data_IF_508888363202
#
_entry.id   IF_508888363202
#
_cell.length_a   1.000
_cell.length_b   1.000
_cell.length_c   1.000
_cell.angle_alpha   90.00
_cell.angle_beta   90.00
_cell.angle_gamma   90.00
#
_symmetry.space_group_name_H-M   'P 1'
#
loop_
_entity.id
_entity.type
_entity.pdbx_description
1 polymer ?
#
# COMPACT_ATOMS: atom_id res chain seq x y z
N UNK A 1 18.95 -14.75 -3.75
CA UNK A 1 19.77 -13.52 -4.13
C UNK A 1 20.22 -12.54 -2.42
N UNK A 2 21.39 -12.85 -1.89
CA UNK A 2 21.88 -11.87 -0.64
C UNK A 2 22.55 -10.72 -1.38
N UNK A 3 21.72 -9.35 -1.17
CA UNK A 3 22.31 -8.23 -1.45
C UNK A 3 23.18 -7.56 -0.46
N UNK A 4 24.37 -7.46 -0.83
CA UNK A 4 25.59 -6.82 -0.12
C UNK A 4 25.23 -5.79 0.18
N UNK A 5 25.86 -5.62 2.05
CA UNK A 5 25.42 -4.88 3.60
C UNK A 5 25.28 -3.69 2.81
N UNK A 6 26.30 -2.76 1.90
CA UNK A 6 26.53 -1.52 1.52
C UNK A 6 25.36 -1.31 0.79
N UNK A 7 25.39 -2.04 0.04
CA UNK A 7 23.56 -1.57 -1.12
C UNK A 7 22.28 -1.66 0.02
N UNK A 8 22.41 -2.90 0.79
CA UNK A 8 21.30 -2.73 1.28
C UNK A 8 21.03 -1.32 2.75
N UNK A 9 22.24 -0.94 3.42
CA UNK A 9 22.25 0.31 4.17
C UNK A 9 21.88 1.29 3.06
N UNK A 10 22.43 1.45 1.92
CA UNK A 10 21.69 2.68 0.90
C UNK A 10 20.23 2.88 0.84
N UNK A 11 19.66 1.21 0.66
CA UNK A 11 18.54 0.82 0.24
C UNK A 11 17.86 1.45 1.70
N UNK A 12 17.86 1.11 2.62
CA UNK A 12 17.39 1.86 3.95
C UNK A 12 18.02 2.99 4.49
N UNK A 13 18.23 3.54 3.90
CA UNK A 13 18.91 4.97 4.24
C UNK A 13 17.42 5.80 4.03
N UNK A 14 17.06 6.47 5.43
CA UNK A 14 15.62 7.52 5.28
C UNK A 14 16.44 8.81 4.52
N UNK A 15 17.64 9.72 4.48
CA UNK A 15 18.17 10.74 3.98
C UNK A 15 18.41 10.24 2.45
N UNK A 16 17.93 9.17 2.04
CA UNK A 16 17.83 9.19 0.88
C UNK A 16 16.75 8.62 -0.18
N UNK A 17 16.21 10.58 -0.30
CA UNK A 17 14.82 10.51 -0.88
C UNK A 17 14.30 9.52 -2.54
N UNK A 18 15.22 9.30 -3.35
CA UNK A 18 14.82 8.38 -4.38
C UNK A 18 14.20 7.01 -3.41
N UNK A 19 14.73 6.14 -2.74
CA UNK A 19 14.34 5.06 -2.15
C UNK A 19 13.11 5.29 -1.08
N UNK A 20 12.97 6.19 -0.15
CA UNK A 20 12.04 7.19 0.24
C UNK A 20 10.60 6.91 -0.82
N UNK A 21 10.52 7.95 -1.74
CA UNK A 21 9.74 8.06 -3.15
C UNK A 21 9.27 6.61 -3.70
N UNK A 22 10.37 5.78 -4.17
CA UNK A 22 9.99 4.33 -4.54
C UNK A 22 9.35 3.74 -3.33
N UNK A 23 9.43 3.89 -2.12
CA UNK A 23 8.88 2.77 -0.91
C UNK A 23 7.18 3.68 -0.95
N UNK A 24 6.96 4.92 -1.09
CA UNK A 24 5.85 5.43 -0.60
C UNK A 24 4.98 5.24 -2.36
N UNK A 25 5.78 4.93 -3.10
CA UNK A 25 4.87 4.29 -4.85
C UNK A 25 4.91 3.11 -4.70
N UNK A 26 5.27 2.18 -3.81
CA UNK A 26 5.03 0.36 -4.35
C UNK A 26 4.18 0.43 -3.14
N UNK A 27 3.86 1.20 -1.95
CA UNK A 27 2.21 0.81 -1.33
C UNK A 27 1.32 1.33 -1.70
N UNK A 28 1.48 2.47 -1.85
CA UNK A 28 0.39 2.70 -2.84
C UNK A 28 0.04 2.34 -4.17
N UNK A 29 0.83 1.37 -4.90
CA UNK A 29 0.40 0.57 -5.78
C UNK A 29 -0.16 -0.65 -5.72
N UNK A 30 0.29 -1.42 -4.23
CA UNK A 30 -0.01 -2.35 -3.58
C UNK A 30 -1.77 -2.40 -2.87
N UNK A 31 -1.71 -1.02 -2.47
CA UNK A 31 -3.27 -0.75 -2.18
C UNK A 31 -4.32 -0.85 -3.44
N UNK A 32 -3.81 -0.33 -4.38
CA UNK A 32 -5.00 -0.36 -6.13
C UNK A 32 -4.90 -1.54 -6.03
N UNK A 33 -3.72 -2.28 -6.11
CA UNK A 33 -3.59 -3.80 -6.42
C UNK A 33 -4.52 -4.57 -5.90
N UNK A 34 -4.58 -4.53 -4.43
CA UNK A 34 -6.02 -4.63 -3.85
C UNK A 34 -7.54 -4.88 -4.74
N UNK A 35 -7.85 -3.94 -4.53
CA UNK A 35 -9.05 -3.95 -5.96
C UNK A 35 -9.37 -4.77 -7.12
N UNK A 36 -8.17 -4.48 -7.99
CA UNK A 36 -7.77 -5.75 -9.23
C UNK A 36 -7.91 -6.95 -8.63
N UNK A 37 -7.15 -7.54 -7.57
CA UNK A 37 -6.88 -8.53 -7.11
C UNK A 37 -8.09 -9.32 -6.94
N UNK A 38 -8.97 -8.74 -5.80
CA UNK A 38 -10.04 -8.94 -5.21
C UNK A 38 -11.21 -9.33 -6.41
N UNK A 39 -10.85 -7.90 -7.36
CA UNK A 39 -11.86 -8.00 -8.45
C UNK A 39 -11.74 -9.20 -9.41
N UNK A 40 -10.58 -9.73 -9.70
CA UNK A 40 -10.21 -11.07 -10.23
C UNK A 40 -10.24 -12.14 -9.68
N UNK A 41 -10.45 -12.48 -7.93
CA UNK A 41 -11.02 -13.56 -7.48
C UNK A 41 -12.46 -13.71 -7.11
N UNK A 42 -13.11 -12.50 -7.46
CA UNK A 42 -14.56 -12.63 -7.62
C UNK A 42 -15.49 -13.42 -9.15
N UNK A 43 -14.14 -13.39 -10.17
CA UNK A 43 -14.26 -13.93 -11.26
C UNK A 43 -13.90 -15.78 -11.37
N UNK A 44 -13.10 -15.87 -10.14
CA UNK A 44 -12.39 -17.23 -9.87
C UNK A 44 -12.44 -17.74 -8.47
N UNK A 45 -13.68 -18.44 -8.07
CA UNK A 45 -13.52 -19.00 -6.62
C UNK A 45 -12.88 -19.75 -5.93
N UNK A 46 -12.19 -20.77 -7.17
CA UNK A 46 -10.93 -21.39 -7.12
C UNK A 46 -9.25 -20.96 -6.14
N UNK A 47 -9.25 -19.66 -5.93
CA UNK A 47 -8.26 -18.93 -5.76
C UNK A 47 -8.84 -18.45 -3.90
N UNK A 48 -9.53 -18.99 -3.68
CA UNK A 48 -10.60 -18.40 -2.33
C UNK A 48 -9.03 -18.90 -0.70
N UNK A 49 -7.88 -19.54 -1.06
CA UNK A 49 -6.91 -19.89 -0.12
C UNK A 49 -5.96 -19.01 0.27
N UNK A 50 -5.94 -17.39 -0.39
CA UNK A 50 -4.13 -17.26 -0.11
C UNK A 50 -4.60 -15.66 0.35
N UNK A 51 -5.72 -15.01 0.84
CA UNK A 51 -5.79 -13.78 0.91
C UNK A 51 -6.58 -13.47 2.40
N UNK A 52 -6.96 -14.40 3.29
CA UNK A 52 -7.42 -13.99 4.93
C UNK A 52 -6.79 -13.01 5.98
N UNK A 53 -6.28 -12.26 5.47
CA UNK A 53 -5.18 -11.31 6.51
C UNK A 53 -5.35 -9.69 6.35
N UNK A 54 -6.46 -9.58 5.91
CA UNK A 54 -6.54 -8.43 5.45
C UNK A 54 -6.36 -6.96 6.61
N UNK A 55 -7.20 -7.40 7.99
CA UNK A 55 -7.69 -6.47 8.81
C UNK A 55 -6.33 -5.77 10.09
N UNK A 56 -5.58 -6.40 10.01
CA UNK A 56 -4.63 -5.79 10.81
C UNK A 56 -3.12 -5.11 10.27
N UNK A 57 -2.58 -6.34 8.96
CA UNK A 57 -1.86 -5.64 8.25
C UNK A 57 -1.69 -4.38 7.09
N UNK A 58 -2.99 -4.04 7.02
CA UNK A 58 -3.53 -3.23 6.51
C UNK A 58 -3.48 -1.48 7.03
N UNK A 59 -3.95 -1.95 8.63
CA UNK A 59 -3.33 -0.45 9.13
C UNK A 59 -2.18 0.12 9.72
N UNK A 60 -1.32 -1.15 9.66
CA UNK A 60 0.00 -0.90 9.85
C UNK A 60 0.82 -0.29 8.32
N UNK A 61 0.66 -0.77 7.37
CA UNK A 61 0.85 -0.29 5.98
C UNK A 61 0.45 1.54 5.81
N UNK A 62 -0.54 1.48 5.78
CA UNK A 62 -1.12 2.47 6.34
C UNK A 62 -0.61 3.77 6.77
N UNK A 63 -0.34 3.53 8.07
CA UNK A 63 0.40 4.09 9.00
C UNK A 63 2.26 4.05 8.60
N UNK A 64 2.31 3.20 8.02
CA UNK A 64 3.73 3.23 7.87
C UNK A 64 3.99 4.58 6.57
N UNK A 65 2.82 3.95 5.29
CA UNK A 65 2.56 5.38 4.24
C UNK A 65 2.29 6.59 4.23
N UNK A 66 1.83 7.10 5.62
CA UNK A 66 1.82 8.04 6.28
C UNK A 66 3.30 8.70 6.85
N UNK A 67 4.04 7.74 7.77
CA UNK A 67 5.16 8.44 8.09
C UNK A 67 6.61 8.17 7.03
N UNK A 68 6.31 7.83 6.19
CA UNK A 68 7.09 7.84 4.75
C UNK A 68 6.71 9.42 3.91
N UNK A 69 5.69 9.59 3.76
CA UNK A 69 5.64 10.42 3.06
C UNK A 69 5.53 11.87 3.84
N UNK A 70 6.12 12.07 4.89
CA UNK A 70 6.57 13.04 6.24
C UNK A 70 8.09 13.29 5.93
N UNK A 71 8.40 12.20 5.58
CA UNK A 71 10.44 12.24 5.50
C UNK A 71 10.13 12.64 3.83
N UNK A 72 9.89 12.83 3.06
CA UNK A 72 9.94 13.68 1.79
C UNK A 72 10.22 14.86 1.89
N UNK A 73 11.56 15.06 1.57
CA UNK A 73 11.37 17.26 1.17
C UNK A 73 10.84 17.81 0.22
N UNK A 74 10.64 19.46 0.10
CA UNK A 74 9.92 19.51 -1.12
C UNK A 74 10.48 19.78 -1.83
N UNK A 75 11.08 19.43 -2.29
CA UNK A 75 11.65 19.11 -3.48
C UNK A 75 11.33 18.11 -4.20
N UNK A 76 11.09 16.88 -3.58
CA UNK A 76 11.18 15.76 -3.95
C UNK A 76 9.34 15.70 -4.05
N UNK A 77 8.35 16.38 -3.75
CA UNK A 77 7.06 16.31 -3.23
C UNK A 77 6.17 16.49 -4.45
N UNK A 78 7.00 16.74 -5.45
CA UNK A 78 5.98 16.81 -6.70
C UNK A 78 5.83 15.47 -7.22
N UNK A 79 6.67 15.12 -6.85
CA UNK A 79 7.31 13.41 -7.65
C UNK A 79 5.99 12.82 -6.34
N UNK A 80 5.60 12.86 -5.39
CA UNK A 80 5.00 12.60 -4.07
C UNK A 80 3.38 12.58 -3.84
N UNK A 81 3.07 13.61 -5.07
CA UNK A 81 1.69 13.54 -5.12
C UNK A 81 0.68 12.24 -5.14
N UNK A 82 0.93 11.25 -5.73
CA UNK A 82 -0.27 10.03 -6.02
C UNK A 82 -0.43 9.67 -4.70
N UNK A 83 0.81 9.05 -4.14
CA UNK A 83 1.00 8.36 -2.86
C UNK A 83 0.63 9.17 -1.81
N UNK A 84 0.64 10.51 -1.92
CA UNK A 84 -0.20 11.29 -0.59
C UNK A 84 -1.54 11.57 -0.79
N UNK A 85 -1.92 11.44 -2.45
CA UNK A 85 -3.55 10.97 -2.74
C UNK A 85 -3.98 9.74 -1.81
N UNK A 86 -3.25 8.46 -2.24
CA UNK A 86 -3.67 7.48 -2.01
C UNK A 86 -4.01 7.63 -0.38
N UNK A 87 -2.51 8.45 0.26
CA UNK A 87 -2.98 8.84 1.94
C UNK A 87 -4.26 9.07 2.16
N UNK A 88 -4.24 10.60 1.24
CA UNK A 88 -5.87 11.11 2.01
C UNK A 88 -7.09 10.37 1.63
N UNK A 89 -6.80 8.68 0.72
CA UNK A 89 -7.98 8.21 0.36
C UNK A 89 -8.13 7.11 1.74
N UNK A 90 -7.37 6.69 1.88
CA UNK A 90 -6.85 5.90 3.16
C UNK A 90 -7.29 6.55 4.79
N UNK A 91 -7.05 7.30 4.73
CA UNK A 91 -7.11 8.27 5.74
C UNK A 91 -8.47 8.53 6.46
N UNK A 92 -9.31 8.83 4.92
CA UNK A 92 -10.71 8.77 5.16
C UNK A 92 -11.48 7.91 5.26
N UNK A 93 -11.18 6.47 4.46
CA UNK A 93 -11.48 5.04 4.38
C UNK A 93 -10.92 4.57 4.33
N UNK A 94 -10.01 3.13 5.56
CA UNK A 94 -9.02 2.34 5.64
C UNK A 94 -9.71 1.24 4.76
N UNK A 95 -10.86 1.30 4.08
CA UNK A 95 -11.58 0.37 2.91
C UNK A 95 -11.65 0.74 2.14
N UNK A 96 -11.17 1.93 1.76
CA UNK A 96 -11.52 2.63 -0.13
C UNK A 96 -11.23 1.86 -1.04
N UNK A 97 -9.77 0.68 -0.93
CA UNK A 97 -9.45 0.34 -2.29
C UNK A 97 -9.56 -1.70 -1.60
N UNK A 98 -10.73 -1.75 -0.34
CA UNK A 98 -11.01 -3.09 -0.27
C UNK A 98 -12.57 -2.95 -1.60
N UNK A 99 -12.78 -4.21 -1.92
CA UNK A 99 -14.43 -4.12 -2.58
C UNK A 99 -15.46 -4.67 -1.60
N UNK A 100 -16.51 -4.10 -1.99
CA UNK A 100 -17.57 -3.98 -1.40
C UNK A 100 -18.11 -4.98 -0.64
N UNK A 101 -18.07 -6.07 -1.68
CA UNK A 101 -18.86 -7.37 -1.62
C UNK A 101 -19.04 -7.90 -0.12
N UNK A 102 -18.79 -7.83 0.59
CA UNK A 102 -18.81 -8.36 2.26
C UNK A 102 -19.76 -7.88 2.31
N UNK A 103 -20.54 -6.85 1.79
CA UNK A 103 -21.35 -6.13 2.55
C UNK A 103 -22.70 -6.87 2.50
N UNK A 104 -23.14 -7.94 1.73
CA UNK A 104 -24.33 -8.41 0.74
C UNK A 104 -24.46 -10.00 1.98
N UNK A 105 -23.36 -10.31 2.68
CA UNK A 105 -23.84 -11.67 3.53
C UNK A 105 -24.29 -11.67 4.51
N UNK A 106 -25.48 -10.72 4.97
CA UNK A 106 -26.37 -10.43 6.31
C UNK A 106 -27.37 -10.57 5.64
N UNK A 107 -27.87 -10.91 5.06
CA UNK A 107 -29.60 -10.74 4.58
C UNK A 107 -30.27 -12.46 3.63
N UNK A 108 -29.59 -13.24 3.98
CA UNK A 108 -30.67 -14.32 4.10
C UNK A 108 -30.46 -15.23 5.30
#
# INVERSE_FOLDING_TARGET
MQIPHKSFAHLIDPENQVCLLLSTHWIALKKIMVTITDAEHGVNPSAQGRGGGGGDSDTGITRWLRYLNRQIDAEHLQYNQWPLWVQAKLDADLRFFASPELHVSQYE
#
